data_IF_173840754911
#
_entry.id   IF_173840754911
#
_cell.length_a   1.000
_cell.length_b   1.000
_cell.length_c   1.000
_cell.angle_alpha   90.00
_cell.angle_beta   90.00
_cell.angle_gamma   90.00
#
_symmetry.space_group_name_H-M   'P 1'
#
loop_
_entity.id
_entity.type
_entity.pdbx_description
1 polymer ?
#
# COMPACT_ATOMS: atom_id res chain seq x y z
N UNK A 1 -22.86 8.59 -0.34
CA UNK A 1 -22.52 7.19 -0.75
C UNK A 1 -22.71 6.82 -1.76
N UNK A 2 -22.06 6.40 -3.06
CA UNK A 2 -22.08 6.33 -4.15
C UNK A 2 -21.92 5.11 -4.88
N UNK A 3 -22.81 4.91 -6.05
CA UNK A 3 -23.10 3.14 -6.35
C UNK A 3 -22.36 3.63 -7.93
N UNK A 4 -21.50 2.52 -8.10
CA UNK A 4 -21.02 2.93 -9.66
C UNK A 4 -21.56 1.42 -10.46
N UNK A 5 -21.73 1.20 -11.46
CA UNK A 5 -22.18 -0.13 -12.05
C UNK A 5 -21.67 -0.30 -13.71
N UNK A 6 -20.87 -0.98 -13.24
CA UNK A 6 -20.14 -1.74 -14.71
C UNK A 6 -20.76 -2.86 -15.30
N UNK A 7 -20.01 -3.25 -16.62
CA UNK A 7 -20.89 -4.61 -17.13
C UNK A 7 -21.08 -5.84 -16.23
N UNK A 8 -19.97 -6.27 -15.58
CA UNK A 8 -20.07 -7.47 -14.53
C UNK A 8 -20.40 -7.78 -13.03
N UNK A 9 -20.03 -6.17 -12.72
CA UNK A 9 -20.37 -6.12 -11.27
C UNK A 9 -20.80 -4.79 -10.80
N UNK A 10 -20.51 -4.10 -9.81
CA UNK A 10 -21.16 -2.88 -9.03
C UNK A 10 -20.07 -2.70 -7.80
N UNK A 11 -19.74 -1.34 -7.80
CA UNK A 11 -19.05 -0.90 -6.49
C UNK A 11 -19.99 -0.04 -5.44
N UNK A 12 -19.48 -0.11 -3.75
CA UNK A 12 -20.03 0.78 -3.47
C UNK A 12 -18.96 1.69 -2.85
N UNK A 13 -18.92 2.97 -2.75
CA UNK A 13 -17.73 4.08 -2.74
C UNK A 13 -18.49 4.78 -1.20
N UNK A 14 -17.83 4.61 -0.15
CA UNK A 14 -18.42 5.19 1.55
C UNK A 14 -18.18 6.94 1.27
N UNK A 15 -18.07 7.82 0.36
CA UNK A 15 -17.84 9.06 0.49
C UNK A 15 -18.99 9.71 -0.54
N UNK A 16 -19.29 11.09 -0.81
CA UNK A 16 -19.68 12.20 -1.46
C UNK A 16 -18.23 12.32 -2.08
N UNK A 17 -16.89 12.48 -1.92
CA UNK A 17 -16.11 13.70 -2.44
C UNK A 17 -15.12 12.71 -2.97
N UNK A 18 -15.65 12.47 -4.20
CA UNK A 18 -14.62 11.55 -4.86
C UNK A 18 -14.20 12.20 -6.16
N UNK A 19 -13.02 12.26 -6.74
CA UNK A 19 -12.40 12.72 -8.07
C UNK A 19 -13.11 12.11 -9.30
N UNK A 20 -13.11 12.11 -10.41
CA UNK A 20 -13.39 11.72 -11.92
C UNK A 20 -12.70 10.78 -11.92
N UNK A 21 -11.37 10.79 -12.22
CA UNK A 21 -10.04 10.01 -12.32
C UNK A 21 -10.37 8.39 -11.33
N UNK A 22 -11.09 8.42 -10.22
CA UNK A 22 -11.40 7.52 -9.09
C UNK A 22 -12.64 7.08 -9.59
N UNK A 23 -13.49 7.37 -9.88
CA UNK A 23 -14.46 7.12 -10.63
C UNK A 23 -14.60 6.51 -11.51
N UNK A 24 -13.56 6.84 -12.89
CA UNK A 24 -13.26 5.89 -13.68
C UNK A 24 -12.52 4.95 -13.78
N UNK A 25 -11.55 4.87 -12.70
CA UNK A 25 -10.71 3.71 -12.66
C UNK A 25 -11.67 2.69 -11.80
N UNK A 26 -12.43 2.81 -10.92
CA UNK A 26 -13.91 1.86 -10.04
C UNK A 26 -14.92 1.16 -11.51
N UNK A 27 -15.44 2.28 -12.38
CA UNK A 27 -15.71 2.15 -13.20
C UNK A 27 -15.23 1.07 -14.28
N UNK A 28 -14.36 1.09 -14.66
CA UNK A 28 -13.11 0.02 -15.25
C UNK A 28 -12.96 -0.53 -14.91
N UNK A 29 -12.66 -1.32 -13.05
CA UNK A 29 -12.79 -2.36 -12.51
C UNK A 29 -13.70 -3.02 -12.62
N UNK A 30 -15.16 -2.70 -12.36
CA UNK A 30 -16.29 -2.77 -12.61
C UNK A 30 -17.11 -3.61 -13.89
N UNK A 31 -16.15 -3.06 -15.25
CA UNK A 31 -16.24 -3.66 -16.36
C UNK A 31 -15.61 -4.75 -16.38
N UNK A 32 -14.77 -5.37 -15.80
CA UNK A 32 -14.09 -6.58 -16.06
C UNK A 32 -14.85 -8.07 -15.43
N UNK A 33 -14.38 -8.91 -16.50
CA UNK A 33 -15.31 -10.27 -16.09
C UNK A 33 -15.18 -10.85 -14.80
N UNK A 34 -13.52 -10.74 -14.62
CA UNK A 34 -12.95 -11.68 -13.50
C UNK A 34 -13.30 -10.71 -11.83
N UNK A 35 -13.95 -9.57 -12.40
CA UNK A 35 -14.44 -9.36 -10.54
C UNK A 35 -16.62 -9.77 -10.47
N UNK A 36 -17.09 -10.35 -11.11
CA UNK A 36 -17.90 -11.18 -11.76
C UNK A 36 -18.64 -12.13 -9.94
N UNK A 37 -18.99 -11.56 -9.08
CA UNK A 37 -19.15 -12.19 -7.63
C UNK A 37 -18.48 -11.38 -6.65
N UNK A 38 -17.64 -10.57 -6.82
CA UNK A 38 -16.77 -10.00 -6.11
C UNK A 38 -17.94 -8.81 -5.29
N UNK A 39 -17.36 -8.63 -3.88
CA UNK A 39 -17.80 -7.52 -3.34
C UNK A 39 -16.83 -6.23 -3.35
N UNK A 40 -16.94 -5.17 -4.23
CA UNK A 40 -16.17 -4.34 -4.23
C UNK A 40 -16.25 -3.09 -3.36
N UNK A 41 -15.92 -2.93 -2.47
CA UNK A 41 -15.69 -1.70 -1.53
C UNK A 41 -14.91 -1.09 -1.58
N UNK A 42 -15.38 0.76 -1.55
CA UNK A 42 -14.25 1.92 -1.54
C UNK A 42 -14.43 2.21 -0.45
N UNK A 43 -13.36 2.68 0.39
CA UNK A 43 -13.16 3.51 1.53
C UNK A 43 -13.19 4.82 1.62
N UNK A 44 -13.86 5.96 2.24
CA UNK A 44 -13.90 7.09 2.37
C UNK A 44 -12.57 8.02 1.34
N UNK A 45 -11.21 7.42 2.06
CA UNK A 45 -10.01 8.07 1.97
C UNK A 45 -9.71 8.01 0.04
N UNK A 46 -11.06 7.42 -0.74
CA UNK A 46 -10.14 6.59 -2.03
C UNK A 46 -9.52 8.12 -2.81
N UNK A 47 -9.15 7.65 -3.52
CA UNK A 47 -8.24 8.71 -4.72
C UNK A 47 -7.27 8.00 -5.88
N UNK A 48 -7.35 8.46 -6.77
CA UNK A 48 -6.54 7.64 -8.29
C UNK A 48 -5.38 7.17 -8.02
N UNK A 49 -5.20 5.90 -8.04
CA UNK A 49 -3.90 5.32 -8.12
C UNK A 49 -2.85 4.89 -9.64
N UNK A 50 -2.35 4.40 -9.89
CA UNK A 50 -1.24 3.78 -10.76
C UNK A 50 -2.03 2.21 -11.07
N UNK A 51 -2.96 2.78 -11.87
CA UNK A 51 -3.94 1.19 -12.07
C UNK A 51 -5.09 1.04 -12.00
N UNK A 52 -5.52 1.58 -10.45
CA UNK A 52 -6.46 1.44 -9.83
C UNK A 52 -6.66 2.23 -8.73
N UNK A 53 -7.76 2.25 -8.02
CA UNK A 53 -7.93 3.30 -7.24
C UNK A 53 -7.12 2.92 -5.94
N UNK A 54 -6.81 3.67 -4.95
CA UNK A 54 -6.42 3.03 -3.27
C UNK A 54 -7.77 3.69 -2.63
N UNK A 55 -7.95 2.81 -1.54
CA UNK A 55 -8.85 3.08 -0.70
C UNK A 55 -9.72 1.82 -0.99
N UNK A 56 -9.78 0.64 -2.24
CA UNK A 56 -10.14 -0.26 -2.68
C UNK A 56 -9.84 -1.57 -1.89
N UNK A 57 -11.16 -2.14 -1.47
CA UNK A 57 -11.33 -4.01 -1.08
C UNK A 57 -12.18 -4.25 -1.94
N UNK A 58 -11.85 -5.66 -2.11
CA UNK A 58 -12.65 -6.86 -3.09
C UNK A 58 -12.37 -8.05 -2.36
N UNK A 59 -13.63 -8.63 -2.36
CA UNK A 59 -13.53 -10.18 -2.09
C UNK A 59 -12.87 -10.79 -3.08
N UNK A 60 -12.09 -12.00 -3.18
CA UNK A 60 -11.71 -12.83 -4.29
C UNK A 60 -11.61 -14.20 -4.03
N UNK A 61 -11.38 -15.24 -4.90
CA UNK A 61 -11.66 -16.56 -5.29
C UNK A 61 -10.46 -17.16 -5.60
N UNK A 62 -9.92 -17.16 -6.85
CA UNK A 62 -8.92 -17.65 -7.62
C UNK A 62 -8.23 -16.79 -8.45
N UNK A 63 -8.69 -15.27 -8.48
CA UNK A 63 -7.38 -15.00 -9.50
C UNK A 63 -7.81 -13.50 -8.22
N UNK A 64 -6.57 -12.61 -8.48
CA UNK A 64 -5.82 -11.69 -7.91
C UNK A 64 -5.11 -10.57 -9.17
N UNK A 65 -5.23 -9.19 -9.41
CA UNK A 65 -4.71 -8.66 -9.55
C UNK A 65 -3.47 -7.72 -8.96
N UNK A 66 -2.55 -8.23 -8.76
CA UNK A 66 -1.32 -7.82 -7.90
C UNK A 66 -1.15 -6.05 -7.57
N UNK A 67 -1.32 -5.40 -8.82
CA UNK A 67 -1.87 -4.14 -9.00
C UNK A 67 -2.92 -3.46 -7.78
N UNK A 68 -3.90 -4.62 -7.20
CA UNK A 68 -5.43 -4.07 -6.90
C UNK A 68 -4.56 -4.84 -4.97
N UNK A 69 -3.30 -5.33 -4.91
CA UNK A 69 -3.03 -5.73 -3.62
C UNK A 69 -1.89 -3.70 -3.36
N UNK A 70 -1.01 -3.75 -4.16
CA UNK A 70 -0.17 -2.62 -4.66
C UNK A 70 0.74 -2.99 -4.25
N UNK A 71 2.23 -1.84 -4.95
CA UNK A 71 3.24 -2.04 -4.93
C UNK A 71 4.31 -2.88 -3.78
N UNK A 72 3.60 -1.90 -2.56
CA UNK A 72 4.33 -1.70 -1.59
C UNK A 72 3.63 -3.01 -0.72
N UNK A 73 3.57 -3.82 -0.96
CA UNK A 73 3.14 -5.05 -0.36
C UNK A 73 3.25 -4.97 1.59
N UNK A 74 2.68 -4.99 2.09
CA UNK A 74 2.90 -5.53 3.63
C UNK A 74 2.96 -3.89 4.58
N UNK A 75 2.60 -2.81 3.32
CA UNK A 75 2.88 -1.46 3.83
C UNK A 75 1.54 -1.09 5.29
N UNK A 76 2.06 -0.58 6.39
CA UNK A 76 1.36 -0.41 7.15
C UNK A 76 1.70 0.59 8.72
N UNK A 77 1.64 0.20 9.82
CA UNK A 77 2.02 1.26 10.70
C UNK A 77 2.55 0.43 11.84
N UNK A 78 3.47 0.10 12.68
CA UNK A 78 3.65 0.19 14.38
C UNK A 78 3.27 1.43 14.77
N UNK A 79 2.50 0.86 15.91
CA UNK A 79 2.16 2.00 16.55
C UNK A 79 2.05 1.48 18.39
N UNK A 80 3.44 2.20 18.82
CA UNK A 80 3.40 1.72 20.38
C UNK A 80 3.36 3.16 21.28
N UNK A 81 2.47 2.74 22.50
CA UNK A 81 2.79 3.82 23.29
C UNK A 81 3.62 3.43 24.39
N UNK A 82 4.35 4.09 24.82
CA UNK A 82 5.36 4.58 25.70
C UNK A 82 4.95 4.95 26.96
N UNK A 83 5.50 4.70 28.28
CA UNK A 83 4.90 5.41 29.20
C UNK A 83 5.56 6.60 29.79
N UNK A 84 6.74 7.29 29.42
CA UNK A 84 7.03 8.54 29.24
C UNK A 84 6.17 9.25 29.13
N UNK A 85 6.24 10.58 29.79
CA UNK A 85 5.15 11.81 29.35
C UNK A 85 5.73 12.77 28.61
N UNK A 86 7.37 12.83 28.43
CA UNK A 86 7.87 13.41 27.53
C UNK A 86 9.11 12.54 27.04
N UNK A 87 9.50 13.69 25.60
CA UNK A 87 10.73 12.92 25.36
C UNK A 87 11.50 14.27 24.77
N UNK A 88 12.84 13.64 24.57
CA UNK A 88 13.38 14.90 24.07
C UNK A 88 13.81 14.37 22.46
N UNK A 89 13.11 15.84 22.00
CA UNK A 89 12.64 15.20 20.54
C UNK A 89 13.77 15.71 19.37
N UNK A 90 14.91 16.62 19.87
CA UNK A 90 16.06 16.68 19.14
C UNK A 90 16.98 15.15 19.37
N UNK A 91 16.79 14.74 20.64
CA UNK A 91 17.68 13.57 20.40
C UNK A 91 17.29 12.57 19.85
N UNK A 92 15.98 12.36 20.02
CA UNK A 92 14.92 11.44 18.97
C UNK A 92 15.34 11.66 17.80
N UNK A 93 15.48 13.14 17.27
CA UNK A 93 15.70 13.28 15.61
C UNK A 93 17.39 12.85 15.45
N UNK A 94 18.23 13.10 16.10
CA UNK A 94 19.53 12.65 16.00
C UNK A 94 19.87 11.29 15.87
N UNK A 95 18.84 10.63 16.65
CA UNK A 95 18.96 8.91 16.54
C UNK A 95 18.42 8.56 15.14
N UNK A 96 16.87 9.06 14.84
CA UNK A 96 16.47 8.49 13.86
C UNK A 96 17.36 8.93 12.95
N UNK A 97 18.20 9.91 12.35
CA UNK A 97 19.09 10.44 11.28
C UNK A 97 20.65 9.18 11.31
N UNK A 98 20.65 8.95 12.45
CA UNK A 98 22.08 8.01 13.02
C UNK A 98 21.64 6.30 12.45
N UNK A 99 20.67 6.16 13.00
CA UNK A 99 20.25 4.76 13.23
C UNK A 99 19.55 3.84 11.98
N UNK A 100 18.72 4.98 11.61
CA UNK A 100 17.38 4.29 10.54
C UNK A 100 17.91 5.06 8.95
N UNK A 101 18.17 4.51 8.43
CA UNK A 101 18.47 4.77 6.56
C UNK A 101 17.25 5.07 6.09
N UNK A 102 16.87 6.03 5.32
CA UNK A 102 15.74 6.70 4.63
C UNK A 102 16.03 7.07 3.29
N UNK A 103 14.83 7.10 2.42
CA UNK A 103 14.81 7.56 1.19
C UNK A 103 15.12 6.12 0.62
N UNK A 104 16.70 6.38 -0.31
CA UNK A 104 16.93 5.21 -1.41
C UNK A 104 17.89 4.66 -0.56
N UNK A 105 18.53 5.23 0.95
CA UNK A 105 19.68 4.41 1.65
C UNK A 105 18.93 3.37 2.06
N UNK A 106 19.87 2.45 2.57
CA UNK A 106 19.71 1.21 3.04
C UNK A 106 20.97 0.97 4.15
N UNK A 107 20.54 -0.55 4.91
CA UNK A 107 21.89 -0.84 5.97
C UNK A 107 23.15 -0.98 5.38
N UNK A 108 24.78 -0.79 5.73
CA UNK A 108 25.36 -1.15 5.50
C UNK A 108 25.79 -3.02 5.67
N UNK A 109 25.28 -3.79 6.76
CA UNK A 109 24.82 -4.64 7.08
C UNK A 109 23.50 -5.31 7.52
N UNK A 110 23.33 -6.18 6.85
CA UNK A 110 21.46 -6.99 7.79
C UNK A 110 21.41 -6.71 9.13
N UNK A 111 20.27 -6.37 8.95
CA UNK A 111 19.60 -6.46 10.47
C UNK A 111 19.36 -7.83 11.07
N UNK A 112 19.95 -7.89 12.14
CA UNK A 112 19.26 -9.18 13.31
C UNK A 112 18.42 -9.65 12.92
N UNK A 113 17.01 -9.41 12.47
CA UNK A 113 15.50 -9.62 11.93
C UNK A 113 15.73 -10.32 10.32
N UNK A 114 16.83 -10.51 9.98
CA UNK A 114 16.47 -11.09 8.95
C UNK A 114 17.34 -12.85 8.90
N UNK A 115 17.48 -12.77 10.33
CA UNK A 115 17.61 -14.62 11.06
C UNK A 115 15.80 -14.97 11.24
N UNK A 116 15.10 -14.15 10.79
CA UNK A 116 13.64 -14.70 11.26
C UNK A 116 12.96 -14.77 9.81
N UNK A 117 13.34 -14.48 8.71
CA UNK A 117 13.11 -14.73 7.73
C UNK A 117 14.39 -15.44 6.39
N UNK A 118 13.19 -16.20 5.82
CA UNK A 118 13.99 -16.51 4.81
C UNK A 118 13.60 -16.41 3.25
N UNK A 119 14.17 -15.06 2.83
CA UNK A 119 14.43 -15.04 1.39
C UNK A 119 14.10 -15.42 0.15
N UNK A 120 15.07 -16.66 0.10
CA UNK A 120 14.71 -18.06 -0.74
C UNK A 120 13.74 -18.44 -1.25
N UNK A 121 12.60 -18.44 -0.35
CA UNK A 121 11.64 -19.12 0.06
C UNK A 121 10.85 -18.22 -1.35
N UNK A 122 11.20 -17.17 -2.01
CA UNK A 122 10.10 -16.58 -2.78
C UNK A 122 10.33 -17.42 -4.18
N UNK A 123 9.01 -17.85 -4.54
CA UNK A 123 9.10 -18.51 -5.98
C UNK A 123 9.13 -17.32 -7.05
N UNK A 124 9.58 -16.05 -6.51
CA UNK A 124 10.10 -15.04 -7.75
C UNK A 124 11.40 -15.31 -7.44
N UNK A 125 12.29 -15.65 -6.59
CA UNK A 125 13.53 -15.28 -6.11
C UNK A 125 14.10 -14.79 -7.01
N UNK A 126 14.42 -15.51 -7.96
CA UNK A 126 15.85 -15.20 -8.95
C UNK A 126 15.07 -14.31 -9.96
N UNK A 127 14.29 -13.22 -10.02
CA UNK A 127 13.87 -12.44 -10.26
C UNK A 127 13.76 -10.79 -9.60
N UNK A 128 14.05 -10.90 -8.27
CA UNK A 128 14.13 -10.03 -6.88
C UNK A 128 15.30 -9.53 -6.68
N UNK A 129 16.24 -8.71 -6.12
CA UNK A 129 17.36 -7.75 -5.73
C UNK A 129 17.83 -8.63 -4.04
N UNK A 130 17.41 -9.75 -4.05
CA UNK A 130 17.64 -10.22 -2.29
C UNK A 130 18.68 -9.71 -1.76
N UNK A 131 19.83 -9.31 -2.27
CA UNK A 131 21.29 -8.96 -1.26
C UNK A 131 20.84 -7.03 -1.00
N UNK A 132 19.96 -6.07 -2.11
CA UNK A 132 19.37 -4.93 -1.58
C UNK A 132 18.36 -5.75 -0.49
N UNK A 133 17.48 -6.07 -0.30
CA UNK A 133 16.10 -6.90 0.60
C UNK A 133 16.67 -6.80 2.12
N UNK A 134 18.20 -8.06 1.96
CA UNK A 134 18.59 -8.18 3.31
C UNK A 134 18.94 -7.27 3.99
N UNK A 135 19.17 -5.93 3.00
CA UNK A 135 20.16 -4.76 3.58
C UNK A 135 18.90 -3.83 3.91
N UNK A 136 17.77 -4.08 3.82
CA UNK A 136 16.59 -3.02 3.70
C UNK A 136 15.74 -3.19 5.03
N UNK A 137 15.74 -4.06 5.72
CA UNK A 137 15.55 -4.15 7.27
C UNK A 137 15.95 -3.30 7.93
N UNK A 138 14.57 -2.40 8.51
CA UNK A 138 15.19 -1.47 9.03
C UNK A 138 15.41 -0.16 8.75
N UNK A 139 14.95 0.39 7.55
CA UNK A 139 14.98 1.52 7.09
C UNK A 139 13.55 2.12 6.67
N UNK A 140 13.58 3.25 6.45
CA UNK A 140 12.32 4.01 6.68
C UNK A 140 11.73 3.94 5.27
N UNK A 141 12.71 4.35 4.05
CA UNK A 141 12.48 5.07 2.88
C UNK A 141 11.65 6.42 2.93
N UNK A 142 11.44 7.08 1.52
CA UNK A 142 10.63 8.05 1.12
C UNK A 142 8.92 8.14 1.51
N UNK A 143 8.43 9.22 0.13
CA UNK A 143 7.16 9.08 -0.27
C UNK A 143 6.09 9.79 1.20
N UNK A 144 5.23 8.77 1.64
CA UNK A 144 4.44 9.20 2.46
C UNK A 144 4.62 7.89 3.54
N UNK A 145 5.70 7.50 3.86
CA UNK A 145 6.64 7.01 5.35
C UNK A 145 6.82 7.83 5.90
N UNK A 146 6.58 7.72 7.30
CA UNK A 146 7.41 8.79 8.20
C UNK A 146 7.48 8.09 10.00
N UNK A 147 8.10 8.60 10.72
CA UNK A 147 8.42 8.38 11.80
C UNK A 147 7.53 9.69 12.84
N UNK A 148 6.98 9.45 13.83
CA UNK A 148 5.68 10.11 14.32
C UNK A 148 5.86 9.81 15.95
N UNK A 149 6.01 10.77 16.64
CA UNK A 149 5.14 11.38 18.20
C UNK A 149 3.83 12.02 18.13
N UNK A 150 2.87 11.16 18.24
CA UNK A 150 1.51 11.78 18.67
C UNK A 150 1.50 11.80 20.26
N UNK A 151 0.59 12.89 20.49
CA UNK A 151 -0.03 12.74 22.02
C UNK A 151 -1.57 13.17 22.15
N UNK A 152 -1.98 12.09 22.71
CA UNK A 152 -3.59 12.02 23.14
C UNK A 152 -3.69 13.29 24.55
N UNK A 153 -5.09 13.38 24.63
CA UNK A 153 -5.80 14.69 25.30
C UNK A 153 -5.04 14.53 26.74
N UNK A 154 -4.65 12.98 27.00
CA UNK A 154 -4.52 12.81 28.35
C UNK A 154 -3.05 12.61 28.90
N UNK A 155 -2.20 12.91 27.28
CA UNK A 155 -0.68 13.09 27.88
C UNK A 155 0.03 12.20 27.41
N UNK A 156 -0.64 10.79 27.30
CA UNK A 156 -0.23 9.56 26.66
C UNK A 156 0.70 9.95 25.49
N UNK A 157 2.25 9.29 25.37
CA UNK A 157 2.93 9.26 23.98
C UNK A 157 2.56 8.64 23.53
N UNK A 158 2.88 8.36 21.59
CA UNK A 158 2.51 7.04 20.93
C UNK A 158 3.71 7.50 20.12
N UNK A 159 4.27 6.34 19.46
CA UNK A 159 5.72 6.19 18.47
C UNK A 159 4.83 5.43 17.41
N UNK A 160 4.58 6.03 16.17
CA UNK A 160 4.19 5.44 14.89
C UNK A 160 4.72 5.62 14.16
N UNK A 161 5.43 4.29 13.55
CA UNK A 161 6.38 4.21 12.73
C UNK A 161 5.57 3.49 10.97
N UNK A 162 5.06 4.50 10.27
CA UNK A 162 5.08 3.73 8.75
C UNK A 162 6.07 3.67 7.60
N UNK A 163 6.01 2.37 7.42
CA UNK A 163 6.79 1.56 6.51
C UNK A 163 6.46 0.36 6.09
N UNK A 164 7.08 0.33 4.72
CA UNK A 164 6.13 -1.13 3.91
C UNK A 164 7.95 -2.17 3.55
N UNK A 165 7.22 -2.97 2.99
CA UNK A 165 8.88 -3.98 1.97
C UNK A 165 9.33 -3.38 1.36
N UNK A 166 9.94 -2.19 1.32
CA UNK A 166 10.69 -1.44 0.25
C UNK A 166 10.50 -1.69 -1.10
N UNK A 167 11.75 -1.87 -1.61
CA UNK A 167 12.03 -2.15 -3.10
C UNK A 167 11.22 -3.64 -3.76
N UNK A 168 11.92 -4.49 -2.33
CA UNK A 168 11.24 -6.09 -2.84
C UNK A 168 9.48 -5.79 -2.77
N UNK A 169 8.76 -5.40 -2.39
CA UNK A 169 7.46 -5.65 -2.67
C UNK A 169 7.22 -4.94 -4.20
N UNK A 170 7.69 -3.95 -4.12
CA UNK A 170 7.77 -2.82 -6.01
C UNK A 170 8.09 -4.73 -6.81
N UNK A 171 9.31 -5.03 -6.73
CA UNK A 171 9.87 -6.33 -7.34
C UNK A 171 9.17 -7.49 -7.26
N UNK A 172 8.46 -7.77 -6.46
CA UNK A 172 7.34 -8.78 -6.54
C UNK A 172 6.26 -8.64 -6.75
N UNK A 173 5.30 -7.34 -6.48
CA UNK A 173 4.47 -7.03 -7.44
C UNK A 173 4.47 -7.09 -8.86
N UNK A 174 5.51 -6.53 -9.39
CA UNK A 174 5.65 -6.38 -10.51
C UNK A 174 6.32 -6.90 -11.50
N UNK A 175 6.57 -8.36 -10.95
CA UNK A 175 7.22 -9.89 -11.63
C UNK A 175 5.50 -10.45 -11.62
N UNK A 176 4.90 -10.45 -10.89
CA UNK A 176 3.70 -11.45 -10.83
C UNK A 176 2.46 -10.51 -11.75
N UNK A 177 3.05 -8.77 -11.67
CA UNK A 177 1.90 -8.24 -12.47
C UNK A 177 1.93 -8.41 -13.99
N UNK A 178 3.49 -8.28 -14.25
CA UNK A 178 3.95 -9.24 -15.86
C UNK A 178 3.71 -10.17 -16.39
N UNK A 179 3.60 -11.44 -15.51
CA UNK A 179 3.93 -12.97 -15.74
C UNK A 179 1.80 -13.04 -15.75
N UNK A 180 1.77 -12.39 -14.71
CA UNK A 180 -0.51 -12.28 -14.93
C UNK A 180 -0.85 -11.82 -16.91
N UNK A 181 -0.19 -10.69 -16.84
CA UNK A 181 -0.17 -9.98 -18.09
C UNK A 181 0.16 -10.67 -19.79
N UNK A 182 1.11 -11.57 -19.24
CA UNK A 182 2.19 -12.55 -20.31
C UNK A 182 1.24 -13.53 -20.60
N UNK A 183 0.75 -14.44 -19.39
CA UNK A 183 -0.44 -15.47 -19.82
C UNK A 183 -2.03 -14.64 -20.17
N UNK A 184 -2.32 -13.98 -19.66
CA UNK A 184 -3.28 -13.50 -20.20
C UNK A 184 -3.19 -13.40 -21.93
N UNK A 185 -1.63 -13.15 -22.26
CA UNK A 185 -1.80 -12.70 -23.58
C UNK A 185 -1.02 -13.45 -24.68
N UNK A 186 -1.28 -15.12 -23.84
CA UNK A 186 -0.25 -15.97 -24.28
C UNK A 186 -1.47 -16.56 -25.57
N UNK A 187 -0.98 -16.86 -26.90
CA UNK A 187 -1.89 -17.45 -27.92
C UNK A 187 -2.04 -18.83 -27.74
N UNK A 188 -3.39 -19.32 -27.61
CA UNK A 188 -3.46 -20.93 -27.25
C UNK A 188 -2.64 -21.39 -28.26
N UNK A 189 -2.83 -22.58 -27.84
CA UNK A 189 -1.97 -23.86 -28.44
C UNK A 189 -3.15 -24.31 -29.58
N UNK A 190 -4.61 -24.65 -29.13
CA UNK A 190 -5.64 -24.70 -30.52
C UNK A 190 -5.55 -23.64 -31.85
N UNK A 191 -5.46 -22.33 -31.18
CA UNK A 191 -5.07 -21.27 -32.51
C UNK A 191 -3.74 -21.53 -33.56
N UNK A 192 -2.67 -22.30 -32.55
CA UNK A 192 -1.35 -22.18 -33.03
C UNK A 192 -1.26 -23.81 -34.14
N UNK A 193 -1.73 -24.60 -33.70
CA UNK A 193 -2.27 -25.77 -34.44
C UNK A 193 -3.36 -25.56 -35.65
N UNK A 194 -4.20 -24.82 -35.25
CA UNK A 194 -4.98 -24.57 -36.37
C UNK A 194 -4.58 -23.31 -37.33
N UNK A 195 -3.84 -22.75 -37.16
CA UNK A 195 -3.05 -21.74 -38.04
C UNK A 195 -2.22 -22.63 -39.09
N UNK A 196 -1.05 -23.49 -38.69
CA UNK A 196 -0.34 -24.08 -39.00
C UNK A 196 -1.10 -25.25 -40.06
N UNK A 197 -2.47 -25.90 -39.21
CA UNK A 197 -3.32 -26.64 -40.03
C UNK A 197 -3.88 -26.11 -41.29
N UNK A 198 -4.30 -24.93 -41.02
CA UNK A 198 -4.57 -24.25 -42.28
C UNK A 198 -3.94 -23.71 -43.42
N UNK A 199 -2.22 -23.38 -43.20
CA UNK A 199 -1.39 -22.83 -43.80
C UNK A 199 -0.68 -24.09 -44.61
N UNK A 200 -0.76 -25.58 -43.62
CA UNK A 200 -0.65 -26.56 -44.63
C UNK A 200 -1.33 -26.64 -45.46
N UNK A 201 -3.27 -26.81 -45.21
CA UNK A 201 -3.60 -27.43 -46.46
C UNK A 201 -3.70 -25.99 -47.77
N UNK A 202 -3.28 -25.01 -47.44
CA UNK A 202 -3.10 -23.45 -48.44
C UNK A 202 -1.79 -23.59 -49.46
N UNK A 203 -1.05 -25.13 -48.55
CA UNK A 203 0.54 -25.04 -49.40
C UNK A 203 1.58 -24.18 -49.02
N UNK A 204 1.39 -23.37 -47.80
CA UNK A 204 1.91 -22.14 -47.52
C UNK A 204 3.11 -22.49 -46.25
N UNK A 205 3.83 -23.83 -46.42
CA UNK A 205 4.44 -24.24 -45.00
C UNK A 205 5.57 -23.37 -44.61
N UNK A 206 6.52 -22.67 -46.04
CA UNK A 206 7.46 -21.58 -45.72
C UNK A 206 7.12 -20.41 -44.95
N UNK A 207 6.19 -20.19 -45.21
CA UNK A 207 5.29 -18.86 -44.08
C UNK A 207 4.77 -18.86 -43.07
N UNK A 208 4.77 -20.30 -42.15
CA UNK A 208 3.94 -20.35 -41.03
C UNK A 208 5.10 -19.75 -40.26
N UNK A 209 6.25 -19.96 -40.46
CA UNK A 209 7.08 -19.13 -38.97
C UNK A 209 6.54 -17.63 -38.89
N UNK A 210 6.86 -16.77 -40.33
CA UNK A 210 6.22 -15.55 -40.37
C UNK A 210 5.14 -15.27 -39.79
N UNK A 211 4.15 -16.04 -39.85
CA UNK A 211 2.26 -15.93 -39.42
C UNK A 211 2.58 -16.66 -37.85
N UNK A 212 3.17 -17.39 -37.86
CA UNK A 212 3.00 -17.75 -36.22
C UNK A 212 3.46 -16.47 -35.03
N UNK A 213 4.83 -15.99 -35.84
CA UNK A 213 5.32 -14.49 -35.08
C UNK A 213 4.40 -13.41 -35.35
N UNK A 214 3.48 -13.63 -36.33
CA UNK A 214 2.54 -12.59 -36.36
C UNK A 214 1.15 -12.72 -35.16
N UNK A 215 0.50 -13.69 -35.25
CA UNK A 215 -0.52 -14.33 -34.48
C UNK A 215 0.16 -14.10 -33.02
N UNK A 216 0.94 -14.68 -32.42
CA UNK A 216 1.72 -14.66 -30.93
C UNK A 216 1.87 -13.01 -30.72
N UNK A 217 2.35 -12.12 -31.26
CA UNK A 217 2.18 -10.53 -31.32
C UNK A 217 0.90 -9.95 -31.50
N UNK A 218 -0.33 -10.46 -31.48
CA UNK A 218 -1.67 -10.16 -31.56
C UNK A 218 -1.94 -10.05 -30.28
N UNK A 219 -2.55 -8.74 -29.57
CA UNK A 219 -3.41 -9.08 -28.44
C UNK A 219 -4.00 -9.83 -28.01
N UNK A 220 -3.99 -10.94 -27.56
CA UNK A 220 -5.05 -11.91 -26.86
C UNK A 220 -6.24 -11.32 -25.97
N UNK A 221 -5.68 -9.99 -25.13
CA UNK A 221 -7.12 -10.24 -23.90
C UNK A 221 -7.09 -8.45 -24.49
N UNK A 222 -8.45 -8.15 -23.73
CA UNK A 222 -8.76 -6.68 -23.57
C UNK A 222 -8.61 -6.41 -22.70
N UNK A 223 -8.45 -7.03 -21.37
CA UNK A 223 -7.97 -6.69 -19.80
C UNK A 223 -6.74 -5.85 -19.99
N UNK A 224 -7.17 -4.26 -19.65
CA UNK A 224 -5.80 -3.33 -19.22
C UNK A 224 -4.61 -4.22 -18.45
N UNK A 225 -3.55 -3.63 -18.71
CA UNK A 225 -1.70 -4.14 -18.33
C UNK A 225 -2.36 -4.22 -16.65
N UNK A 226 -2.46 -3.13 -16.58
CA UNK A 226 -2.91 -2.60 -15.00
C UNK A 226 -3.75 -3.38 -14.46
N UNK A 227 -4.69 -4.03 -15.01
CA UNK A 227 -5.90 -5.02 -14.19
C UNK A 227 -5.53 -6.99 -14.62
N UNK A 228 -4.23 -6.46 -15.25
CA UNK A 228 -4.30 -8.54 -15.87
C UNK A 228 -4.21 -9.14 -14.44
N UNK A 229 -4.59 -10.10 -13.94
CA UNK A 229 -4.53 -10.61 -12.76
C UNK A 229 -3.67 -11.88 -13.23
N UNK A 230 -3.54 -12.82 -11.93
CA UNK A 230 -2.81 -14.30 -11.58
C UNK A 230 -3.71 -15.49 -11.43
N UNK A 231 -3.79 -16.31 -11.84
CA UNK A 231 -4.65 -17.37 -11.35
C UNK A 231 -3.93 -18.72 -11.33
N UNK A 232 -4.62 -19.85 -11.05
CA UNK A 232 -4.12 -21.21 -10.60
C UNK A 232 -2.69 -21.09 -10.13
N UNK A 233 -1.79 -22.10 -10.28
CA UNK A 233 -0.36 -21.76 -9.59
C UNK A 233 0.05 -20.79 -9.96
N UNK A 234 0.44 -19.56 -10.55
CA UNK A 234 0.60 -17.78 -10.00
C UNK A 234 -0.36 -17.44 -9.26
N UNK A 235 -1.12 -17.76 -9.03
CA UNK A 235 -2.17 -17.16 -7.86
C UNK A 235 -1.38 -18.10 -6.65
N UNK A 236 -1.21 -18.97 -6.85
CA UNK A 236 -0.38 -19.84 -5.05
C UNK A 236 0.39 -19.36 -5.12
N UNK A 237 1.41 -19.11 -5.90
CA UNK A 237 2.49 -18.44 -5.94
C UNK A 237 2.86 -17.19 -5.37
N UNK A 238 1.43 -15.95 -5.67
CA UNK A 238 1.82 -14.58 -5.59
C UNK A 238 1.25 -14.85 -3.72
N UNK A 239 0.32 -15.45 -3.74
CA UNK A 239 -0.22 -15.16 -2.35
C UNK A 239 0.94 -15.83 -1.22
N UNK A 240 1.88 -17.19 -1.63
CA UNK A 240 2.90 -17.45 -1.05
C UNK A 240 3.68 -16.14 -0.58
N UNK A 241 4.42 -15.98 -1.89
CA UNK A 241 5.21 -14.74 -2.07
C UNK A 241 5.24 -13.48 -1.42
N UNK A 242 3.50 -12.99 -1.54
CA UNK A 242 3.31 -11.49 -0.90
C UNK A 242 3.00 -12.04 0.54
N UNK A 243 2.46 -13.31 1.48
CA UNK A 243 3.25 -13.43 2.83
C UNK A 243 4.53 -13.48 3.45
N UNK A 244 5.35 -13.81 2.59
CA UNK A 244 6.69 -13.55 2.89
C UNK A 244 6.92 -12.04 2.93
N UNK A 245 6.43 -11.20 1.99
CA UNK A 245 6.96 -10.03 1.45
C UNK A 245 6.73 -9.20 2.81
N UNK A 246 5.06 -9.67 3.38
CA UNK A 246 4.28 -9.01 4.69
C UNK A 246 5.41 -9.11 5.69
N UNK A 247 5.68 -10.52 5.99
CA UNK A 247 6.41 -10.77 7.12
C UNK A 247 7.62 -9.62 7.18
N UNK A 248 8.55 -9.87 5.52
CA UNK A 248 9.12 -8.97 5.39
C UNK A 248 9.08 -7.19 6.41
N UNK A 249 7.97 -6.72 5.48
CA UNK A 249 7.34 -5.59 6.06
C UNK A 249 7.23 -5.15 7.57
N UNK A 250 6.76 -6.25 8.05
CA UNK A 250 6.24 -6.33 9.90
C UNK A 250 8.19 -6.21 10.68
N UNK A 251 8.52 -6.81 9.96
CA UNK A 251 10.42 -7.33 10.54
C UNK A 251 10.72 -5.58 10.44
N UNK A 252 10.68 -5.04 8.87
CA UNK A 252 11.20 -3.67 8.85
C UNK A 252 10.27 -2.82 9.79
N UNK A 253 9.49 -2.69 10.29
CA UNK A 253 8.94 -1.74 11.24
C UNK A 253 9.51 -1.89 12.91
N UNK A 254 9.29 -3.25 13.11
CA UNK A 254 9.61 -3.72 14.16
C UNK A 254 10.99 -2.90 14.64
N UNK A 255 11.92 -3.20 13.68
CA UNK A 255 13.48 -3.25 13.48
C UNK A 255 13.85 -1.58 13.42
N UNK A 256 13.35 -0.55 12.85
CA UNK A 256 13.09 0.62 13.70
C UNK A 256 12.58 1.00 14.62
N UNK A 257 11.07 0.45 15.44
CA UNK A 257 10.61 0.72 16.95
C UNK A 257 11.47 0.19 17.88
N UNK A 258 12.39 -0.66 17.34
CA UNK A 258 13.48 -1.47 18.05
C UNK A 258 14.89 -0.09 19.02
N UNK A 259 15.06 0.10 17.10
CA UNK A 259 16.38 1.28 17.34
C UNK A 259 16.24 2.26 18.33
N UNK A 260 14.40 3.08 18.19
CA UNK A 260 14.04 4.40 18.75
C UNK A 260 13.75 3.75 20.06
N UNK A 261 13.06 2.56 20.32
CA UNK A 261 12.79 2.62 21.98
C UNK A 261 13.88 2.00 22.94
N UNK A 262 15.20 1.87 22.37
CA UNK A 262 16.71 0.71 23.02
C UNK A 262 17.60 2.44 23.01
N UNK A 263 17.70 2.82 21.82
CA UNK A 263 18.08 4.19 21.41
C UNK A 263 18.06 5.35 22.52
N UNK A 264 16.27 5.58 22.79
CA UNK A 264 16.19 6.70 23.80
C UNK A 264 15.17 5.79 25.21
N UNK A 265 15.71 4.84 25.17
CA UNK A 265 15.33 3.90 26.88
C UNK A 265 13.83 4.21 27.18
N UNK A 266 13.13 4.07 26.19
CA UNK A 266 11.98 3.99 26.74
C UNK A 266 10.83 2.58 27.03
N UNK A 267 9.93 2.49 27.92
CA UNK A 267 9.00 1.70 27.94
C UNK A 267 7.99 1.64 27.93
N UNK A 268 8.03 0.36 26.99
CA UNK A 268 6.17 0.16 25.69
C UNK A 268 5.21 -0.53 27.14
N UNK A 269 4.63 0.30 26.76
CA UNK A 269 3.47 -0.22 27.53
C UNK A 269 2.35 -0.77 26.69
N UNK A 270 2.17 -0.56 25.60
CA UNK A 270 1.23 -0.97 24.60
C UNK A 270 1.85 -0.68 23.01
N UNK A 271 1.55 -1.92 22.26
CA UNK A 271 2.36 -2.01 20.66
C UNK A 271 1.00 -2.38 19.57
N UNK A 272 0.72 -2.53 18.70
CA UNK A 272 -0.39 -2.81 17.69
C UNK A 272 0.66 -2.35 15.95
N UNK A 273 0.29 -3.25 15.53
CA UNK A 273 0.05 -3.16 13.89
C UNK A 273 -0.70 -3.10 13.22
N UNK A 274 -0.85 -1.94 12.23
CA UNK A 274 -1.86 -2.10 10.73
C UNK A 274 -1.55 -2.54 9.39
N UNK A 275 -2.09 -3.31 8.68
CA UNK A 275 -1.49 -3.28 7.27
C UNK A 275 -2.42 -2.47 6.46
N UNK A 276 -2.31 -1.92 5.23
CA UNK A 276 -3.44 -1.56 4.34
C UNK A 276 -2.85 -2.09 3.03
N UNK A 277 -2.09 -2.84 2.83
CA UNK A 277 -1.63 -3.50 1.11
C UNK A 277 -1.58 -4.88 1.21
N UNK A 278 -2.85 -5.49 0.90
CA UNK A 278 -2.32 -7.20 1.11
C UNK A 278 -3.48 -7.81 1.07
N UNK A 279 -3.81 -8.99 1.53
CA UNK A 279 -4.77 -9.83 0.97
C UNK A 279 -5.04 -10.90 2.54
N UNK A 280 -6.15 -10.66 3.09
CA UNK A 280 -6.66 -11.25 4.43
C UNK A 280 -6.86 -12.59 4.14
N UNK A 281 -5.78 -13.32 3.85
CA UNK A 281 -6.09 -14.91 3.06
C UNK A 281 -7.07 -16.00 3.63
N UNK A 282 -7.40 -15.28 5.04
CA UNK A 282 -8.49 -16.31 6.14
C UNK A 282 -9.99 -15.51 5.50
N UNK A 283 -10.02 -14.86 5.61
CA UNK A 283 -11.37 -13.97 4.46
C UNK A 283 -11.51 -13.96 3.21
N UNK A 284 -10.53 -14.06 2.63
CA UNK A 284 -10.05 -13.47 0.80
C UNK A 284 -10.95 -12.43 0.80
N UNK A 285 -10.47 -11.37 1.66
CA UNK A 285 -10.26 -9.92 1.07
C UNK A 285 -9.20 -9.24 0.75
N UNK A 286 -9.07 -8.93 0.08
CA UNK A 286 -8.05 -8.26 -0.65
C UNK A 286 -8.19 -6.51 -0.56
N UNK A 287 -7.09 -5.88 0.04
CA UNK A 287 -6.73 -4.54 0.32
C UNK A 287 -5.92 -3.49 0.15
N UNK A 288 -6.04 -2.62 -0.80
CA UNK A 288 -5.21 -1.39 -1.15
C UNK A 288 -5.75 -0.16 -0.87
N UNK A 289 -4.96 -0.09 0.16
CA UNK A 289 -4.66 1.40 1.16
C UNK A 289 -6.46 0.98 1.59
N UNK A 290 -6.51 0.12 2.26
CA UNK A 290 -7.46 0.06 3.50
C UNK A 290 -7.00 -0.52 4.61
N UNK A 291 -7.26 -1.01 5.36
CA UNK A 291 -7.04 -1.63 7.03
C UNK A 291 -8.09 -2.45 7.09
N UNK A 292 -7.92 -3.27 8.23
CA UNK A 292 -9.17 -4.37 8.49
C UNK A 292 -9.31 -3.66 9.80
N UNK A 293 -10.90 -3.82 10.08
CA UNK A 293 -11.43 -3.42 10.67
C UNK A 293 -12.76 -4.61 11.77
N UNK A 294 -11.92 -5.58 11.77
CA UNK A 294 -13.02 -6.77 12.59
C UNK A 294 -13.53 -6.37 13.52
N UNK A 295 -14.32 -6.89 14.12
CA UNK A 295 -14.81 -6.63 15.73
C UNK A 295 -13.95 -6.62 16.51
N UNK A 296 -13.97 -5.34 17.50
CA UNK A 296 -12.88 -5.20 18.43
C UNK A 296 -11.32 -5.48 18.19
N UNK A 297 -11.30 -5.01 16.56
CA UNK A 297 -9.65 -5.24 16.25
C UNK A 297 -9.45 -3.34 16.58
N UNK A 298 -8.36 -3.49 16.94
CA UNK A 298 -7.58 -1.66 17.25
C UNK A 298 -6.72 -1.32 15.50
N UNK A 299 -7.30 -0.27 15.25
CA UNK A 299 -6.54 0.34 14.04
C UNK A 299 -5.97 1.73 14.03
N UNK A 300 -5.16 1.98 13.28
CA UNK A 300 -5.08 3.48 13.18
C UNK A 300 -5.05 3.90 11.81
N UNK A 301 -6.04 4.95 11.99
CA UNK A 301 -6.05 6.33 10.79
C UNK A 301 -5.19 7.32 10.89
N UNK A 302 -4.36 7.56 10.35
CA UNK A 302 -3.69 8.76 9.71
C UNK A 302 -4.17 9.79 8.67
N UNK A 303 -4.00 10.95 9.49
CA UNK A 303 -4.45 12.17 8.72
C UNK A 303 -3.72 12.73 7.71
N UNK A 304 -2.50 13.57 8.87
CA UNK A 304 -1.01 14.14 7.94
C UNK A 304 -0.30 14.46 8.89
N UNK A 305 0.86 15.04 8.67
CA UNK A 305 1.93 15.45 9.37
C UNK A 305 1.55 16.67 10.53
N UNK A 306 0.39 17.36 10.64
CA UNK A 306 0.27 18.40 11.22
C UNK A 306 -1.64 18.05 12.41
N UNK A 307 -2.25 17.25 11.65
CA UNK A 307 -3.61 17.02 12.13
C UNK A 307 -3.58 15.63 12.90
N UNK A 308 -2.57 14.59 12.45
CA UNK A 308 -2.49 13.45 13.66
C UNK A 308 -3.13 12.19 13.14
N UNK A 309 -3.52 11.84 13.90
CA UNK A 309 -4.02 10.07 13.57
C UNK A 309 -5.14 10.07 14.64
N UNK A 310 -6.48 8.98 14.05
CA UNK A 310 -7.67 8.12 15.04
C UNK A 310 -6.87 7.19 15.48
N UNK A 311 -7.36 6.92 16.47
CA UNK A 311 -7.08 5.82 16.73
C UNK A 311 -8.56 4.71 17.44
N UNK A 312 -8.67 3.56 16.72
CA UNK A 312 -10.00 3.28 16.33
C UNK A 312 -10.37 1.92 16.97
N UNK A 313 -11.21 1.24 16.89
CA UNK A 313 -11.88 -0.17 17.22
C UNK A 313 -12.78 -0.26 15.71
N UNK A 314 -12.33 -1.60 15.19
CA UNK A 314 -13.64 -1.71 13.93
C UNK A 314 -14.75 -2.81 14.57
N UNK A 315 -15.53 -2.28 13.84
CA UNK A 315 -17.08 -2.92 13.99
C UNK A 315 -17.21 -4.27 13.37
N UNK A 316 -16.69 -4.68 12.71
CA UNK A 316 -16.78 -5.86 11.90
C UNK A 316 -17.84 -6.28 10.46
N UNK A 317 -18.02 -4.78 9.76
CA UNK A 317 -19.58 -4.30 8.80
C UNK A 317 -18.97 -5.01 8.09
N UNK A 318 -19.79 -5.99 7.22
CA UNK A 318 -19.40 -7.13 6.23
C UNK A 318 -19.93 -6.12 5.08
N UNK A 319 -20.98 -5.17 4.70
CA UNK A 319 -20.79 -4.64 3.72
C UNK A 319 -19.76 -3.52 3.85
N UNK A 320 -19.08 -3.54 4.40
CA UNK A 320 -17.85 -2.78 4.07
C UNK A 320 -15.92 -3.65 4.15
N UNK A 321 -16.42 -4.88 4.16
CA UNK A 321 -15.58 -5.91 4.01
C UNK A 321 -14.73 -6.03 4.92
N UNK A 322 -15.34 -5.57 6.35
CA UNK A 322 -14.92 -5.29 7.58
C UNK A 322 -13.44 -4.50 7.38
N UNK A 323 -13.49 -3.59 6.72
CA UNK A 323 -11.96 -2.84 6.52
C UNK A 323 -12.59 -1.34 6.88
N UNK A 324 -11.40 -0.79 6.63
CA UNK A 324 -11.79 1.13 7.26
C UNK A 324 -10.61 2.19 6.39
N UNK A 325 -10.76 2.96 6.06
CA UNK A 325 -10.10 3.68 5.80
C UNK A 325 -8.20 3.72 6.24
N UNK A 326 -7.25 3.90 5.35
CA UNK A 326 -5.47 3.67 5.64
C UNK A 326 -5.19 4.99 6.36
N UNK A 327 -6.01 6.11 5.76
CA UNK A 327 -5.91 7.97 5.84
C UNK A 327 -6.33 8.44 5.32
N UNK A 328 -6.52 9.68 5.32
CA UNK A 328 -7.22 10.80 4.43
C UNK A 328 -7.53 10.66 3.69
N UNK A 329 -6.60 10.09 2.93
CA UNK A 329 -6.67 10.31 1.23
C UNK A 329 -6.12 11.85 0.63
N UNK A 330 -5.57 11.76 -0.93
CA UNK A 330 -4.92 12.93 -1.18
C UNK A 330 -6.19 14.06 -1.89
N UNK A 331 -5.97 15.18 -1.67
CA UNK A 331 -7.07 15.65 -2.51
C UNK A 331 -6.31 16.41 -3.72
N UNK A 332 -4.78 15.89 -4.43
CA UNK A 332 -3.98 16.16 -5.45
C UNK A 332 -2.87 15.71 -5.84
N UNK A 333 -2.55 15.66 -6.82
CA UNK A 333 -0.85 14.51 -6.85
C UNK A 333 0.11 15.14 -6.83
N UNK A 334 1.02 14.19 -6.31
CA UNK A 334 2.42 14.72 -5.63
C UNK A 334 2.75 16.12 -6.35
N UNK A 335 2.69 15.65 -7.30
CA UNK A 335 3.47 17.25 -8.89
C UNK A 335 2.58 18.45 -8.48
N UNK A 336 1.09 18.08 -8.31
CA UNK A 336 0.33 19.16 -8.08
C UNK A 336 0.49 19.41 -6.98
N UNK A 337 0.65 19.24 -6.03
CA UNK A 337 1.16 19.62 -4.96
C UNK A 337 2.12 20.34 -4.40
N UNK A 338 3.27 19.75 -5.25
CA UNK A 338 4.98 20.71 -5.58
C UNK A 338 4.49 21.79 -5.99
N UNK A 339 3.74 21.75 -6.73
CA UNK A 339 3.40 23.29 -7.58
C UNK A 339 2.90 24.17 -7.05
N UNK A 340 1.67 23.89 -6.26
CA UNK A 340 1.23 24.73 -5.53
C UNK A 340 0.81 25.36 -4.17
N UNK A 341 1.49 24.54 -3.63
CA UNK A 341 2.29 25.06 -2.47
C UNK A 341 3.43 25.49 -2.08
N UNK A 342 4.35 26.62 -1.04
CA UNK A 342 5.31 26.71 -0.79
C UNK A 342 5.80 26.01 0.49
N UNK A 343 7.41 26.11 0.56
CA UNK A 343 8.07 25.81 1.63
C UNK A 343 7.75 27.01 2.72
N UNK A 344 7.63 27.75 2.48
CA UNK A 344 7.02 28.84 3.58
C UNK A 344 5.89 28.89 4.33
N UNK A 345 4.40 28.36 3.33
CA UNK A 345 3.59 27.82 3.65
C UNK A 345 3.28 26.52 4.80
N UNK A 346 4.04 25.85 4.14
CA UNK A 346 4.09 24.22 4.76
C UNK A 346 4.83 24.40 6.30
N UNK A 347 5.87 25.38 6.26
CA UNK A 347 6.45 25.68 7.24
C UNK A 347 5.77 26.44 8.51
N UNK A 348 4.69 27.29 7.90
CA UNK A 348 3.74 27.91 8.94
C UNK A 348 2.73 26.61 9.15
N UNK A 349 2.15 25.88 8.52
CA UNK A 349 1.35 24.63 8.52
C UNK A 349 1.83 23.80 10.15
N UNK A 350 3.06 24.00 9.63
CA UNK A 350 4.14 22.94 11.26
C UNK A 350 4.23 23.69 12.26
N UNK A 351 3.92 24.61 12.37
CA UNK A 351 4.42 25.54 13.36
C UNK A 351 4.88 24.73 15.18
N UNK A 352 3.75 24.31 14.97
CA UNK A 352 3.25 23.56 16.71
C UNK A 352 3.96 22.12 16.47
N UNK A 353 4.65 21.62 15.62
CA UNK A 353 4.88 20.32 15.48
C UNK A 353 6.66 20.37 15.32
N UNK A 354 7.21 19.92 15.84
CA UNK A 354 9.01 19.39 15.73
C UNK A 354 9.38 19.07 14.75
N UNK A 355 9.36 19.44 13.75
CA UNK A 355 10.17 18.47 12.38
C UNK A 355 11.56 18.95 11.79
N UNK A 356 12.53 18.79 11.13
CA UNK A 356 13.51 18.79 10.28
C UNK A 356 13.04 18.70 9.00
N UNK A 357 11.92 17.88 8.46
CA UNK A 357 11.85 17.45 7.03
C UNK A 357 11.17 18.16 6.43
N UNK A 358 10.11 19.89 6.75
CA UNK A 358 10.01 20.69 6.15
C UNK A 358 10.71 21.00 5.02
N UNK A 359 11.09 20.63 3.70
CA UNK A 359 11.96 21.10 2.68
C UNK A 359 11.46 21.01 1.18
N UNK A 360 11.69 21.27 0.12
CA UNK A 360 11.40 21.24 -1.02
C UNK A 360 10.88 19.26 -1.73
N UNK A 361 11.78 18.96 -0.82
CA UNK A 361 11.64 17.57 -0.98
C UNK A 361 10.40 17.18 -1.01
N UNK A 362 10.17 17.31 0.23
CA UNK A 362 8.83 16.70 0.88
C UNK A 362 7.26 17.74 0.55
N UNK A 363 7.64 18.38 0.13
CA UNK A 363 6.09 19.69 -0.08
C UNK A 363 5.29 18.55 -0.20
N UNK A 364 5.12 17.51 -0.99
CA UNK A 364 4.13 16.57 -1.89
C UNK A 364 3.42 16.58 -0.49
N UNK A 365 4.40 16.16 0.65
CA UNK A 365 3.67 15.47 1.97
C UNK A 365 3.11 16.41 3.22
N UNK A 366 2.77 17.90 2.25
CA UNK A 366 2.29 18.90 3.39
C UNK A 366 0.96 18.48 3.41
N UNK A 367 0.65 19.56 5.18
CA UNK A 367 -0.70 18.99 5.31
C UNK A 367 -1.91 19.34 4.42
N UNK A 368 -1.56 20.87 3.56
CA UNK A 368 -3.02 20.72 2.79
C UNK A 368 -3.10 19.90 1.00
N UNK A 369 -2.45 19.01 0.85
CA UNK A 369 -2.33 17.74 -0.06
C UNK A 369 -3.15 16.65 0.41
N UNK A 370 -3.63 16.62 1.61
CA UNK A 370 -4.86 15.79 1.92
C UNK A 370 -6.50 16.18 2.35
N UNK A 371 -7.37 15.26 2.35
CA UNK A 371 -8.37 15.66 2.92
C UNK A 371 -8.26 16.08 4.43
N UNK A 372 -9.55 16.86 4.87
CA UNK A 372 -9.13 17.13 6.41
C UNK A 372 -10.06 15.63 7.19
N UNK A 373 -9.53 16.10 8.08
CA UNK A 373 -9.83 14.93 9.53
C UNK A 373 -11.12 14.78 9.64
N UNK A 374 -12.26 15.65 9.22
CA UNK A 374 -13.80 15.73 9.09
C UNK A 374 -14.66 14.95 8.54
N UNK A 375 -13.81 14.80 6.83
CA UNK A 375 -14.35 14.22 5.93
C UNK A 375 -14.18 12.57 5.93
N UNK A 376 -13.46 12.42 7.18
CA UNK A 376 -13.24 11.09 7.91
C UNK A 376 -14.23 10.36 8.76
N UNK A 377 -14.23 11.39 9.79
CA UNK A 377 -14.76 11.21 11.04
C UNK A 377 -16.83 11.36 10.50
N UNK A 378 -16.91 11.90 9.08
CA UNK A 378 -18.30 11.61 8.87
C UNK A 378 -18.83 10.19 8.51
N UNK A 379 -17.65 9.83 7.71
CA UNK A 379 -17.97 8.55 6.99
C UNK A 379 -17.72 6.98 7.63
N UNK A 380 -16.64 7.12 8.99
CA UNK A 380 -16.30 6.10 9.36
C UNK A 380 -16.85 5.54 10.32
N UNK A 381 -17.97 6.15 10.81
CA UNK A 381 -18.90 5.32 11.66
C UNK A 381 -19.43 4.02 11.97
N UNK A 382 -20.00 3.88 10.10
CA UNK A 382 -20.77 2.35 10.40
C UNK A 382 -19.37 1.63 10.62
N UNK A 383 -18.50 1.45 9.95
CA UNK A 383 -17.03 0.63 10.18
C UNK A 383 -16.22 0.88 11.06
N UNK A 384 -15.81 1.31 11.84
CA UNK A 384 -15.10 1.92 12.86
C UNK A 384 -15.60 3.09 14.18
N UNK A 385 -15.35 2.91 15.20
CA UNK A 385 -15.59 3.37 16.15
C UNK A 385 -14.00 4.32 17.00
N UNK A 386 -13.94 5.54 17.15
CA UNK A 386 -13.31 6.61 17.08
C UNK A 386 -12.81 6.54 18.67
N UNK A 387 -11.82 6.35 18.88
CA UNK A 387 -11.43 5.57 20.60
C UNK A 387 -10.74 7.48 20.91
N UNK A 388 -10.07 7.87 20.43
CA UNK A 388 -8.86 8.99 20.72
C UNK A 388 -8.78 9.49 19.26
N UNK A 389 -7.81 10.68 19.44
CA UNK A 389 -7.03 11.51 18.46
C UNK A 389 -5.66 11.83 19.28
N UNK A 390 -4.79 11.19 18.52
CA UNK A 390 -3.54 11.78 18.86
C UNK A 390 -2.84 12.49 17.93
N UNK A 391 -2.09 13.97 17.93
CA UNK A 391 -1.41 15.03 17.47
C UNK A 391 -0.11 14.68 17.25
N UNK A 392 0.77 14.71 16.52
CA UNK A 392 1.78 14.88 16.05
C UNK A 392 2.70 16.15 16.94
N UNK A 393 3.72 15.71 17.67
CA UNK A 393 4.69 16.46 18.43
C UNK A 393 5.95 16.61 17.32
N UNK A 394 5.89 15.09 16.82
CA UNK A 394 7.25 15.45 16.15
C UNK A 394 7.24 14.51 15.22
N UNK A 395 7.33 15.10 13.97
CA UNK A 395 7.47 14.08 12.71
C UNK A 395 8.70 14.22 11.78
N UNK A 396 9.02 13.04 10.98
CA UNK A 396 10.34 12.85 10.61
C UNK A 396 9.53 12.27 9.12
N UNK A 397 10.24 12.59 8.32
CA UNK A 397 10.50 12.02 6.59
C UNK A 397 11.23 12.54 5.99
N UNK A 398 11.69 11.37 4.68
CA UNK A 398 12.52 11.49 4.10
C UNK A 398 12.00 11.98 2.95
N UNK A 399 12.56 13.00 1.83
CA UNK A 399 12.28 12.91 0.18
C UNK A 399 12.44 11.86 -0.62
N UNK A 400 11.71 11.65 -1.81
CA UNK A 400 11.94 10.38 -2.18
C UNK A 400 13.74 11.11 -3.09
N UNK A 401 14.25 11.97 -2.99
CA UNK A 401 15.40 12.33 -3.48
C UNK A 401 16.76 12.10 -2.39
N UNK A 402 16.46 11.86 -1.22
CA UNK A 402 17.74 12.06 -0.02
C UNK A 402 18.12 10.21 0.28
#
# INVERSE_FOLDING_TARGET
MIEIKGKYNEAKIFTDVVDSASIAQVQELCNQEFTSGSRIRLMPDIHAGAGCTIGTTMTITDKVVPNLVGVDIGCGMETTRIREGRLELQKLDKLIYEKIPSGFSIRDKAHRYLNEIDLSELCCARHVDLLRAEKSIGTLGGGNHFIEVDKDDEGNLYIVVHSGSRHLGVEVASYYQEAGYKVLNRTDDASIEALIARMKAEGREKEIQKELKKLKNLKQTNIPKALAYVSGELFEQYIHDMKIVQHFAMLNRQAMMDEIVKGMKLHVEEQFTTIHNYIDTDAMILRKGAVSAKEGERLLIPINMRDGSLLCVGKGNEDWNCSAPHGAGRLMSRADAKQSFTVSEFKKQMAEVYTTSVSKATLDECPMAYKGMQDILDNIGPTAEVRRIIRPIYNFKAGDED
#
